data_IF_831363794293
#
_entry.id   IF_831363794293
#
_cell.length_a   1.000
_cell.length_b   1.000
_cell.length_c   1.000
_cell.angle_alpha   90.00
_cell.angle_beta   90.00
_cell.angle_gamma   90.00
#
_symmetry.space_group_name_H-M   'P 1'
#
loop_
_entity.id
_entity.type
_entity.pdbx_description
1 polymer ?
#
# COMPACT_ATOMS: atom_id res chain seq x y z
N UNK A 1 12.97 29.20 22.01
CA UNK A 1 12.68 29.80 21.41
C UNK A 1 13.38 29.07 20.30
N UNK A 2 14.57 28.14 20.03
CA UNK A 2 15.29 27.52 19.00
C UNK A 2 14.33 26.02 18.39
N UNK A 3 13.52 25.68 18.94
CA UNK A 3 12.45 24.45 18.72
C UNK A 3 11.66 24.86 17.57
N UNK A 4 11.01 25.97 18.56
CA UNK A 4 9.88 26.33 17.20
C UNK A 4 9.88 26.55 16.52
N UNK A 5 10.92 27.70 16.08
CA UNK A 5 11.25 27.49 14.80
C UNK A 5 11.51 26.57 13.52
N UNK A 6 12.47 25.42 14.18
CA UNK A 6 12.72 24.03 13.55
C UNK A 6 11.43 24.00 13.09
N UNK A 7 10.56 23.47 13.86
CA UNK A 7 9.07 23.14 13.82
C UNK A 7 8.54 23.58 12.68
N UNK A 8 8.15 25.24 12.78
CA UNK A 8 7.46 26.16 12.10
C UNK A 8 8.20 26.11 10.71
N UNK A 9 9.46 25.96 10.32
CA UNK A 9 10.26 25.47 8.90
C UNK A 9 9.76 24.21 8.47
N UNK A 10 9.48 23.29 8.75
CA UNK A 10 8.90 21.48 8.92
C UNK A 10 7.87 21.46 8.21
N UNK A 11 6.76 22.61 8.83
CA UNK A 11 5.43 22.93 8.80
C UNK A 11 5.47 23.37 7.57
N UNK A 12 5.94 24.14 7.54
CA UNK A 12 6.16 25.30 5.76
C UNK A 12 6.43 24.24 4.66
N UNK A 13 7.52 23.80 4.72
CA UNK A 13 8.30 22.97 4.20
C UNK A 13 7.40 22.09 3.15
N UNK A 14 6.03 21.17 4.22
CA UNK A 14 5.17 20.29 4.07
C UNK A 14 4.42 20.74 2.75
N UNK A 15 4.17 22.46 3.39
CA UNK A 15 2.60 22.90 3.22
C UNK A 15 3.28 22.94 1.34
N UNK A 16 4.65 23.44 1.38
CA UNK A 16 4.89 24.17 -0.15
C UNK A 16 4.91 22.89 -0.72
N UNK A 17 5.52 21.67 -0.69
CA UNK A 17 5.55 20.73 -0.99
C UNK A 17 4.20 19.86 -1.69
N UNK A 18 3.17 19.90 -0.43
CA UNK A 18 1.86 19.53 -1.12
C UNK A 18 1.20 20.49 -2.35
N UNK A 19 1.45 21.88 -1.88
CA UNK A 19 0.93 22.69 -2.80
C UNK A 19 1.36 22.52 -4.18
N UNK A 20 2.99 22.10 -4.42
CA UNK A 20 3.58 21.84 -5.98
C UNK A 20 2.83 20.38 -5.99
N UNK A 21 2.90 19.71 -5.48
CA UNK A 21 2.27 18.20 -5.92
C UNK A 21 1.07 18.53 -6.61
N UNK A 22 0.19 19.11 -5.64
CA UNK A 22 -1.21 19.62 -6.20
C UNK A 22 -1.16 20.59 -7.27
N UNK A 23 -0.28 21.66 -7.64
CA UNK A 23 -0.31 22.14 -8.66
C UNK A 23 0.32 22.01 -10.08
N UNK A 24 1.27 20.67 -9.71
CA UNK A 24 1.90 20.36 -11.29
C UNK A 24 1.39 18.88 -11.23
N UNK A 25 1.04 18.40 -10.33
CA UNK A 25 0.67 16.83 -10.65
C UNK A 25 -0.84 16.93 -11.06
N UNK A 26 -1.76 17.61 -9.84
CA UNK A 26 -2.89 17.28 -10.20
C UNK A 26 -3.78 17.91 -10.96
N UNK A 27 -3.23 19.35 -10.75
CA UNK A 27 -3.89 20.22 -11.71
C UNK A 27 -3.72 20.38 -13.44
N UNK A 28 -2.19 20.62 -13.63
CA UNK A 28 -1.64 20.03 -14.90
C UNK A 28 -1.70 19.04 -15.63
N UNK A 29 -1.12 18.31 -15.08
CA UNK A 29 -1.04 16.42 -16.04
C UNK A 29 -2.98 15.87 -15.30
N UNK A 30 -2.66 15.81 -14.43
CA UNK A 30 -4.42 14.68 -13.99
C UNK A 30 -5.60 15.47 -14.59
N UNK A 31 -6.01 16.17 -13.96
CA UNK A 31 -7.09 17.02 -14.64
C UNK A 31 -7.20 17.60 -16.03
N UNK A 32 -5.97 17.98 -16.70
CA UNK A 32 -6.16 18.44 -17.51
C UNK A 32 -6.21 17.63 -18.45
N UNK A 33 -5.51 16.07 -18.34
CA UNK A 33 -5.58 15.33 -19.17
C UNK A 33 -6.61 14.38 -19.47
N UNK A 34 -6.85 13.75 -18.01
CA UNK A 34 -7.93 12.91 -17.88
C UNK A 34 -9.44 13.53 -18.20
N UNK A 35 -9.59 15.19 -17.70
CA UNK A 35 -10.89 15.89 -18.34
C UNK A 35 -11.21 15.98 -19.76
N UNK A 36 -9.87 16.59 -20.47
CA UNK A 36 -9.85 15.98 -21.75
C UNK A 36 -10.24 15.04 -22.32
N UNK A 37 -9.37 13.97 -21.77
CA UNK A 37 -10.40 12.45 -22.53
C UNK A 37 -11.47 12.31 -22.12
N UNK A 38 -11.84 12.64 -20.95
CA UNK A 38 -13.20 12.41 -20.39
C UNK A 38 -14.36 12.66 -21.46
N UNK A 39 -13.87 14.30 -21.19
CA UNK A 39 -14.38 14.93 -22.40
C UNK A 39 -14.77 14.58 -24.06
N UNK A 40 -13.96 14.19 -24.54
CA UNK A 40 -13.81 13.75 -26.11
C UNK A 40 -14.68 12.18 -25.75
N UNK A 41 -14.17 11.26 -24.96
CA UNK A 41 -15.14 9.92 -24.57
C UNK A 41 -16.64 10.48 -24.63
N UNK A 42 -17.19 11.25 -24.09
CA UNK A 42 -18.31 12.00 -23.79
C UNK A 42 -18.51 12.31 -25.22
N UNK A 43 -18.06 13.44 -25.69
CA UNK A 43 -18.32 13.45 -27.74
C UNK A 43 -18.63 12.78 -28.39
N UNK A 44 -17.77 11.26 -28.31
CA UNK A 44 -17.34 10.74 -29.25
C UNK A 44 -18.08 9.58 -29.27
N UNK A 45 -19.21 9.20 -27.78
CA UNK A 45 -20.24 8.38 -27.58
C UNK A 45 -18.94 6.94 -27.13
N UNK A 46 -18.10 7.06 -27.56
CA UNK A 46 -17.11 5.45 -26.86
C UNK A 46 -17.11 5.22 -25.72
N UNK A 47 -18.57 4.62 -25.17
CA UNK A 47 -18.98 3.57 -24.09
C UNK A 47 -18.74 2.27 -24.29
N UNK A 48 -17.41 1.65 -23.45
CA UNK A 48 -17.96 0.18 -23.69
C UNK A 48 -18.82 -0.19 -22.07
N UNK A 49 -19.92 -1.23 -21.83
CA UNK A 49 -20.49 -1.62 -21.05
C UNK A 49 -19.77 -2.41 -19.73
N UNK A 50 -19.15 -2.36 -18.89
CA UNK A 50 -19.21 -2.75 -18.12
C UNK A 50 -19.97 -3.58 -17.19
N UNK A 51 -19.86 -5.18 -17.58
CA UNK A 51 -20.86 -6.23 -16.92
C UNK A 51 -22.11 -5.86 -17.29
N UNK A 52 -22.47 -4.60 -18.44
CA UNK A 52 -23.42 -4.70 -19.34
C UNK A 52 -24.48 -3.47 -18.17
N UNK A 53 -23.96 -2.70 -17.33
CA UNK A 53 -24.76 -2.16 -16.54
C UNK A 53 -24.23 -0.92 -16.50
N UNK A 54 -23.12 -0.62 -16.77
CA UNK A 54 -22.01 0.33 -16.36
C UNK A 54 -21.85 1.18 -17.57
N UNK A 55 -21.75 2.42 -18.44
CA UNK A 55 -21.25 2.81 -19.03
C UNK A 55 -20.00 3.54 -19.06
N UNK A 56 -18.91 2.76 -18.97
CA UNK A 56 -17.48 2.96 -18.54
C UNK A 56 -16.63 3.84 -19.54
N UNK A 57 -15.96 4.96 -19.72
CA UNK A 57 -15.45 5.25 -21.08
C UNK A 57 -14.10 3.79 -21.16
N UNK A 58 -14.10 3.74 -22.81
CA UNK A 58 -13.34 3.15 -22.88
C UNK A 58 -11.68 3.04 -22.81
N UNK A 59 -11.31 4.40 -22.18
CA UNK A 59 -10.41 4.74 -22.07
C UNK A 59 -9.66 4.12 -21.18
N UNK A 60 -10.29 4.15 -19.78
CA UNK A 60 -10.28 3.38 -18.76
C UNK A 60 -10.00 2.07 -18.12
N UNK A 61 -9.90 1.15 -19.80
CA UNK A 61 -9.90 -0.53 -19.77
C UNK A 61 -8.56 -0.27 -19.64
N UNK A 62 -7.66 0.32 -19.90
CA UNK A 62 -5.96 0.53 -20.09
C UNK A 62 -5.59 0.72 -18.49
N UNK A 63 -4.91 -0.09 -17.68
CA UNK A 63 -4.50 -0.19 -16.51
C UNK A 63 -3.69 0.97 -15.99
N UNK A 64 -2.92 1.37 -16.99
CA UNK A 64 -1.77 2.84 -17.05
C UNK A 64 -3.21 4.04 -17.19
N UNK A 65 -3.94 4.24 -17.77
CA UNK A 65 -5.07 5.21 -17.49
C UNK A 65 -5.86 5.18 -16.40
N UNK A 66 -6.41 4.11 -15.97
CA UNK A 66 -6.99 3.82 -14.66
C UNK A 66 -6.52 3.97 -13.88
N UNK A 67 -5.27 3.40 -13.44
CA UNK A 67 -3.98 3.65 -12.20
C UNK A 67 -4.24 5.80 -12.44
N UNK A 68 -3.97 6.09 -13.07
CA UNK A 68 -3.97 7.60 -13.58
C UNK A 68 -4.93 8.46 -13.38
N UNK A 69 -5.92 7.70 -13.34
CA UNK A 69 -7.64 8.21 -12.80
C UNK A 69 -7.95 7.84 -11.70
N UNK A 70 -7.62 6.94 -10.76
CA UNK A 70 -7.80 6.68 -9.56
C UNK A 70 -7.26 7.55 -8.60
N UNK A 71 -5.48 7.54 -9.33
CA UNK A 71 -4.61 8.84 -8.53
C UNK A 71 -4.94 10.20 -8.71
N UNK A 72 -6.39 10.54 -9.78
CA UNK A 72 -6.60 11.88 -9.64
C UNK A 72 -7.66 12.31 -8.92
N UNK A 73 -8.48 11.04 -8.44
CA UNK A 73 -9.80 10.92 -7.56
C UNK A 73 -8.96 10.80 -5.98
N UNK A 74 -7.92 10.21 -5.58
CA UNK A 74 -7.43 9.97 -4.14
C UNK A 74 -6.70 11.55 -4.02
N UNK A 75 -5.65 12.14 -5.04
CA UNK A 75 -5.20 13.16 -4.99
C UNK A 75 -6.34 14.27 -4.85
N UNK A 76 -7.71 14.69 -5.29
CA UNK A 76 -8.71 15.40 -5.12
C UNK A 76 -8.76 14.91 -3.58
N UNK A 77 -9.23 13.82 -3.37
CA UNK A 77 -9.79 12.94 -2.05
C UNK A 77 -8.90 14.17 -0.84
N UNK A 78 -7.48 14.03 -1.10
CA UNK A 78 -6.44 14.54 -0.24
C UNK A 78 -6.15 15.74 0.13
N UNK A 79 -6.52 16.56 -1.32
CA UNK A 79 -7.02 17.87 -0.60
C UNK A 79 -8.19 18.51 -0.06
N UNK A 80 -9.40 17.53 -0.18
CA UNK A 80 -10.85 18.16 0.53
C UNK A 80 -10.65 17.70 1.59
N UNK A 81 -9.66 16.63 2.22
CA UNK A 81 -9.64 16.12 3.49
C UNK A 81 -8.46 16.72 3.95
N UNK A 82 -7.74 17.51 3.68
CA UNK A 82 -6.19 18.22 4.05
C UNK A 82 -6.49 19.09 5.38
N UNK A 83 -6.12 18.66 6.57
CA UNK A 83 -6.13 19.08 7.70
C UNK A 83 -5.07 20.35 8.17
N UNK A 84 -4.62 20.79 7.67
CA UNK A 84 -4.16 22.36 7.27
C UNK A 84 -5.22 23.15 6.91
N UNK A 85 -6.21 23.22 6.03
CA UNK A 85 -7.34 23.53 5.99
C UNK A 85 -8.43 23.78 7.26
N UNK A 86 -8.67 22.31 7.75
CA UNK A 86 -9.61 22.04 9.25
C UNK A 86 -9.21 22.57 10.26
N UNK A 87 -7.97 22.95 10.52
CA UNK A 87 -7.22 23.88 11.09
C UNK A 87 -6.98 24.99 11.38
N UNK A 88 -7.22 25.89 10.14
CA UNK A 88 -7.05 27.07 9.93
C UNK A 88 -7.89 27.78 10.76
N UNK A 89 -7.34 28.82 11.51
CA UNK A 89 -7.92 29.95 12.54
C UNK A 89 -8.72 28.81 13.54
N UNK A 90 -8.46 27.97 14.04
CA UNK A 90 -8.79 27.82 15.31
C UNK A 90 -7.33 27.34 15.96
N UNK A 91 -6.25 27.61 15.65
CA UNK A 91 -4.99 26.96 16.29
C UNK A 91 -3.79 28.52 16.59
N UNK A 92 -3.37 28.74 17.65
CA UNK A 92 -2.20 29.91 17.76
C UNK A 92 -0.85 29.70 16.44
N UNK A 93 -0.88 28.50 16.59
CA UNK A 93 0.26 27.73 15.10
C UNK A 93 -0.07 28.07 14.02
N UNK A 94 1.32 28.65 13.22
CA UNK A 94 0.77 28.52 11.91
C UNK A 94 1.02 27.34 10.74
N UNK A 95 -0.19 26.30 10.21
CA UNK A 95 0.26 25.37 9.49
C UNK A 95 -0.13 24.15 10.54
N UNK A 96 -0.72 24.45 11.69
CA UNK A 96 -0.66 23.10 12.45
C UNK A 96 -1.47 22.11 11.53
N UNK A 97 -1.28 20.69 12.30
CA UNK A 97 -2.27 19.49 11.88
C UNK A 97 -2.73 19.00 13.19
N UNK A 98 -2.46 19.25 13.95
CA UNK A 98 -3.11 18.76 14.82
C UNK A 98 -4.13 19.90 15.88
N UNK A 99 -5.74 19.28 15.39
CA UNK A 99 -6.56 20.06 16.25
C UNK A 99 -7.65 19.03 16.30
N UNK A 100 -8.08 19.05 17.63
CA UNK A 100 -9.50 17.84 17.59
C UNK A 100 -10.13 17.93 16.35
N UNK A 101 -10.65 18.87 15.75
CA UNK A 101 -11.31 18.10 14.57
C UNK A 101 -11.14 17.55 13.43
N UNK A 102 -9.54 17.97 13.23
CA UNK A 102 -8.42 16.83 12.04
C UNK A 102 -8.56 15.36 12.52
N UNK A 103 -8.83 14.88 13.80
CA UNK A 103 -8.45 13.38 14.35
C UNK A 103 -9.49 12.64 13.49
N UNK A 104 -10.70 13.40 13.59
CA UNK A 104 -11.77 12.56 12.33
C UNK A 104 -11.55 12.56 11.12
N UNK A 105 -10.83 13.01 10.27
CA UNK A 105 -10.22 13.20 8.92
C UNK A 105 -8.86 12.31 8.47
N UNK A 106 -8.02 12.46 9.61
CA UNK A 106 -6.71 12.16 9.57
C UNK A 106 -7.04 10.53 9.30
N UNK A 107 -7.26 9.70 9.32
CA UNK A 107 -7.68 8.36 9.21
C UNK A 107 -8.35 8.35 7.80
N UNK A 108 -8.77 8.87 7.19
CA UNK A 108 -9.19 9.09 5.66
C UNK A 108 -8.51 9.38 5.03
N UNK A 109 -8.04 10.39 5.50
CA UNK A 109 -6.51 11.13 4.56
C UNK A 109 -5.56 9.89 4.45
N UNK A 110 -5.07 9.66 5.47
CA UNK A 110 -4.02 8.82 5.55
C UNK A 110 -4.41 7.25 4.27
N UNK A 111 -5.43 6.72 4.66
CA UNK A 111 -6.24 5.55 3.78
C UNK A 111 -5.93 6.21 2.15
N UNK A 112 -6.22 7.48 1.42
CA UNK A 112 -5.90 7.99 1.12
C UNK A 112 -4.36 8.33 0.27
N UNK A 113 -4.09 8.34 0.98
CA UNK A 113 -2.27 9.25 0.92
C UNK A 113 -1.74 7.61 0.69
N UNK A 114 -1.74 6.46 1.72
CA UNK A 114 -1.44 5.53 1.15
C UNK A 114 -1.73 4.74 -0.17
N UNK A 115 -3.02 5.04 -0.63
CA UNK A 115 -3.03 4.44 -2.08
C UNK A 115 -2.53 5.45 -3.14
N UNK A 116 -2.74 6.40 -3.46
CA UNK A 116 -2.25 7.49 -3.89
C UNK A 116 -0.68 7.15 -4.01
N UNK A 117 0.10 7.42 -2.84
CA UNK A 117 2.01 7.16 -2.73
C UNK A 117 1.82 5.58 -3.72
N UNK A 118 0.98 4.44 -3.23
CA UNK A 118 1.13 3.44 -3.82
C UNK A 118 1.21 3.26 -5.59
N UNK A 119 -0.28 4.16 -5.99
CA UNK A 119 -0.34 4.14 -7.53
C UNK A 119 1.15 5.36 -8.28
N UNK A 120 1.61 6.44 -7.49
CA UNK A 120 2.32 7.06 -7.68
C UNK A 120 3.87 6.03 -8.32
N UNK A 121 3.90 5.33 -7.30
CA UNK A 121 5.13 4.75 -7.56
C UNK A 121 4.90 3.70 -8.90
N UNK A 122 3.42 3.02 -8.90
CA UNK A 122 3.15 1.82 -9.97
C UNK A 122 3.68 2.52 -11.08
N UNK A 123 2.76 3.72 -11.39
CA UNK A 123 2.88 4.92 -12.66
C UNK A 123 4.76 5.11 -13.09
N UNK A 124 5.17 5.69 -11.48
CA UNK A 124 6.86 5.79 -11.80
C UNK A 124 7.56 4.46 -12.57
N UNK A 125 7.00 3.34 -12.19
CA UNK A 125 7.40 2.01 -12.41
C UNK A 125 7.63 1.77 -14.21
N UNK A 126 6.16 2.18 -14.43
CA UNK A 126 5.46 2.25 -15.93
C UNK A 126 6.51 2.75 -16.64
N UNK A 127 6.98 4.08 -16.01
CA UNK A 127 7.81 5.60 -16.81
C UNK A 127 9.22 4.83 -17.20
N UNK A 128 9.40 4.06 -16.35
CA UNK A 128 11.06 3.55 -16.28
C UNK A 128 11.29 2.53 -17.58
N UNK A 129 10.26 2.11 -18.29
CA UNK A 129 10.54 1.51 -19.33
C UNK A 129 10.95 2.36 -20.19
N UNK A 130 11.07 4.02 -20.35
CA UNK A 130 11.62 4.38 -21.20
C UNK A 130 13.05 4.48 -21.11
N UNK A 131 13.63 4.12 -20.43
CA UNK A 131 15.52 4.04 -20.14
C UNK A 131 15.67 2.27 -20.57
N UNK A 132 16.38 2.37 -21.65
CA UNK A 132 16.54 0.80 -21.63
C UNK A 132 17.41 0.54 -20.41
N UNK A 133 18.27 0.73 -19.82
CA UNK A 133 19.11 0.35 -18.92
C UNK A 133 18.24 0.00 -17.85
N UNK A 134 17.43 0.88 -16.88
CA UNK A 134 16.10 0.37 -16.26
C UNK A 134 15.65 -0.84 -16.10
N UNK A 135 14.57 -0.86 -17.77
CA UNK A 135 13.91 -1.21 -18.18
C UNK A 135 14.25 -2.83 -18.15
N UNK A 136 15.33 -2.54 -18.59
CA UNK A 136 15.94 -4.39 -18.46
C UNK A 136 15.93 -4.80 -16.92
N UNK A 137 16.21 -3.94 -16.27
CA UNK A 137 16.32 -4.24 -14.34
C UNK A 137 15.16 -5.15 -14.12
N UNK A 138 14.03 -3.86 -14.00
CA UNK A 138 12.22 -4.17 -14.03
C UNK A 138 11.96 -5.19 -14.76
N UNK A 139 12.28 -5.94 -15.76
CA UNK A 139 11.91 -6.78 -16.71
C UNK A 139 12.31 -8.19 -15.59
N UNK A 140 13.81 -8.22 -15.06
CA UNK A 140 14.58 -9.09 -14.74
C UNK A 140 13.38 -9.11 -13.77
N UNK A 141 13.56 -7.93 -12.68
CA UNK A 141 13.03 -8.72 -11.61
C UNK A 141 11.13 -8.90 -11.82
N UNK A 142 10.45 -8.29 -12.44
CA UNK A 142 9.26 -9.27 -12.49
C UNK A 142 9.31 -9.98 -12.62
N UNK A 143 10.17 -10.83 -13.92
CA UNK A 143 10.15 -12.13 -13.69
C UNK A 143 10.94 -12.99 -12.30
N UNK A 144 11.48 -12.91 -11.88
CA UNK A 144 11.97 -13.06 -10.68
C UNK A 144 10.58 -13.03 -9.37
N UNK A 145 10.18 -12.06 -9.55
CA UNK A 145 9.06 -12.15 -8.49
C UNK A 145 8.03 -12.93 -8.78
N UNK A 146 7.82 -13.77 -9.80
CA UNK A 146 6.97 -14.93 -10.41
C UNK A 146 7.68 -16.14 -9.55
N UNK A 147 8.80 -16.59 -9.62
CA UNK A 147 9.55 -17.23 -9.64
C UNK A 147 9.41 -17.55 -7.66
N UNK A 148 9.67 -16.31 -6.99
CA UNK A 148 9.84 -16.08 -5.78
C UNK A 148 8.31 -16.55 -5.17
N UNK A 149 7.24 -15.94 -5.93
CA UNK A 149 5.91 -16.13 -5.94
C UNK A 149 5.28 -17.52 -5.56
N UNK A 150 6.38 -18.54 -6.46
CA UNK A 150 5.74 -19.67 -6.77
C UNK A 150 6.74 -20.52 -5.62
N UNK A 151 7.61 -19.99 -5.32
CA UNK A 151 8.74 -20.58 -4.04
C UNK A 151 7.96 -20.49 -2.61
N UNK A 152 7.29 -19.12 -2.52
CA UNK A 152 6.40 -19.07 -1.08
C UNK A 152 5.41 -19.62 -1.07
N UNK A 153 4.70 -20.18 -2.34
CA UNK A 153 3.41 -20.55 -2.19
C UNK A 153 3.71 -22.24 -1.97
N UNK A 154 4.98 -22.65 -2.06
CA UNK A 154 5.36 -23.91 -1.92
C UNK A 154 5.63 -24.48 -0.29
N UNK A 155 5.98 -23.31 -0.12
CA UNK A 155 6.86 -22.94 1.52
C UNK A 155 5.49 -22.55 2.13
N UNK A 156 4.34 -22.11 1.79
CA UNK A 156 3.36 -22.01 2.51
C UNK A 156 2.30 -23.16 2.48
N UNK A 157 2.32 -24.51 1.55
CA UNK A 157 2.35 -25.47 1.65
C UNK A 157 2.84 -26.38 2.39
N UNK A 158 4.01 -26.71 2.40
CA UNK A 158 5.09 -27.13 3.03
C UNK A 158 4.52 -26.68 4.91
N UNK A 159 4.26 -25.71 4.92
CA UNK A 159 4.26 -24.99 7.06
C UNK A 159 3.04 -25.44 6.63
N UNK A 160 1.78 -25.48 5.89
CA UNK A 160 0.43 -25.97 6.50
C UNK A 160 -0.16 -27.43 6.42
N UNK A 161 1.06 -27.83 5.98
CA UNK A 161 0.59 -29.75 6.00
C UNK A 161 1.67 -29.92 6.91
N UNK A 162 3.08 -29.50 7.90
CA UNK A 162 3.11 -29.57 9.11
C UNK A 162 2.74 -29.26 9.99
N UNK A 163 1.98 -28.42 9.84
CA UNK A 163 1.13 -27.64 10.89
C UNK A 163 0.04 -28.16 11.07
N UNK A 164 -0.67 -28.71 9.88
CA UNK A 164 -1.50 -29.73 10.17
C UNK A 164 -1.50 -30.69 10.68
N UNK A 165 -0.56 -31.53 10.08
CA UNK A 165 0.18 -33.19 10.62
C UNK A 165 0.41 -33.19 12.67
N UNK A 166 1.09 -31.72 12.92
CA UNK A 166 1.20 -31.59 14.21
C UNK A 166 0.08 -31.00 15.32
N UNK A 167 -1.04 -30.47 14.56
CA UNK A 167 -2.22 -29.94 15.10
C UNK A 167 -2.91 -31.42 15.78
N UNK A 168 -3.13 -32.58 14.52
CA UNK A 168 -3.41 -33.62 14.79
C UNK A 168 -2.83 -34.86 15.67
N UNK A 169 -1.29 -34.42 16.39
CA UNK A 169 -1.02 -35.02 17.39
C UNK A 169 -1.27 -34.68 18.61
N UNK A 170 -0.92 -35.53 19.91
CA UNK A 170 -1.93 -35.46 21.26
C UNK A 170 -0.48 -34.69 21.82
N UNK A 171 -0.37 -33.23 21.46
CA UNK A 171 1.15 -32.54 22.32
C UNK A 171 0.65 -31.46 23.02
N UNK A 172 1.46 -31.11 24.11
CA UNK A 172 0.88 -30.67 25.43
C UNK A 172 0.78 -28.65 25.19
N UNK A 173 1.70 -28.67 24.17
CA UNK A 173 1.98 -27.44 23.52
C UNK A 173 0.58 -26.05 23.01
N UNK A 174 0.69 -25.12 23.82
CA UNK A 174 -0.48 -23.84 23.48
C UNK A 174 -0.24 -23.73 21.94
N UNK A 175 1.05 -23.67 21.26
CA UNK A 175 1.67 -22.76 20.50
C UNK A 175 1.49 -23.40 19.36
N UNK A 176 1.23 -25.03 19.18
CA UNK A 176 0.56 -25.92 18.21
C UNK A 176 -1.02 -26.42 18.47
N UNK A 177 -1.83 -25.81 19.56
CA UNK A 177 -3.26 -26.44 19.84
C UNK A 177 -3.96 -25.98 18.40
N UNK A 178 -3.48 -25.46 17.24
CA UNK A 178 -4.58 -25.09 16.11
C UNK A 178 -3.73 -24.95 15.00
N UNK A 179 -4.26 -25.46 13.83
CA UNK A 179 -3.56 -25.27 12.23
C UNK A 179 -3.23 -23.35 12.54
N UNK A 180 -3.58 -22.55 12.41
CA UNK A 180 -3.49 -21.11 12.76
C UNK A 180 -2.21 -20.87 13.62
N UNK A 181 -2.37 -21.28 14.77
CA UNK A 181 -1.31 -20.94 15.38
C UNK A 181 0.41 -21.74 15.00
N UNK A 182 0.24 -22.82 14.53
CA UNK A 182 1.16 -23.58 14.48
C UNK A 182 2.02 -23.62 13.12
N UNK A 183 0.93 -22.79 12.06
CA UNK A 183 1.94 -21.82 10.92
C UNK A 183 2.34 -20.84 11.33
N UNK A 184 1.93 -20.17 12.29
CA UNK A 184 2.89 -19.05 12.67
C UNK A 184 4.03 -19.57 13.29
N UNK A 185 4.00 -20.13 14.06
CA UNK A 185 4.92 -20.67 15.25
C UNK A 185 6.03 -21.44 13.79
N UNK A 186 5.43 -22.07 12.81
CA UNK A 186 6.68 -22.76 11.79
C UNK A 186 7.35 -21.28 10.81
N UNK A 187 5.81 -20.58 10.50
CA UNK A 187 6.54 -19.53 9.92
C UNK A 187 7.71 -18.89 10.44
N UNK A 188 7.41 -18.32 11.43
CA UNK A 188 8.53 -17.87 12.33
C UNK A 188 9.79 -19.04 12.41
N UNK A 189 9.97 -19.92 12.61
CA UNK A 189 10.83 -20.94 12.49
C UNK A 189 11.87 -20.56 11.19
N UNK A 190 11.26 -20.86 9.70
CA UNK A 190 11.36 -20.25 8.67
C UNK A 190 12.74 -19.42 8.34
N UNK A 191 11.48 -18.36 8.87
CA UNK A 191 12.19 -16.97 8.70
C UNK A 191 13.58 -16.57 9.80
N UNK A 192 13.86 -17.63 10.64
CA UNK A 192 14.80 -17.75 12.16
C UNK A 192 14.52 -16.67 12.51
N UNK A 193 13.22 -15.88 13.07
CA UNK A 193 12.43 -15.50 13.71
C UNK A 193 12.28 -16.23 15.47
N UNK A 194 12.53 -17.49 15.69
CA UNK A 194 12.48 -17.88 16.99
C UNK A 194 13.25 -17.62 17.47
N UNK A 195 12.85 -17.14 19.10
CA UNK A 195 13.61 -16.58 19.95
C UNK A 195 14.37 -18.11 20.84
N UNK A 196 15.48 -17.68 21.54
CA UNK A 196 15.96 -18.92 22.21
C UNK A 196 15.47 -19.23 22.95
N UNK A 197 14.40 -19.18 23.65
CA UNK A 197 13.88 -19.27 25.19
C UNK A 197 13.03 -20.12 24.65
N UNK A 198 11.97 -19.55 23.15
CA UNK A 198 10.79 -20.86 22.47
C UNK A 198 11.69 -22.08 22.42
N UNK A 199 12.72 -21.73 21.89
CA UNK A 199 13.39 -23.25 21.37
C UNK A 199 13.30 -24.44 22.32
N UNK A 200 14.03 -24.11 23.70
CA UNK A 200 14.39 -24.36 24.42
C UNK A 200 13.42 -24.98 25.16
N UNK A 201 11.97 -24.45 25.08
CA UNK A 201 10.72 -24.96 25.73
C UNK A 201 10.21 -25.99 24.93
N UNK A 202 10.91 -26.45 23.37
CA UNK A 202 10.20 -27.14 22.34
C UNK A 202 11.09 -28.41 22.79
N UNK A 203 12.15 -28.58 23.34
CA UNK A 203 12.89 -29.75 23.59
C UNK A 203 12.29 -30.77 24.56
N UNK A 204 11.23 -30.43 25.44
CA UNK A 204 10.69 -31.11 26.68
C UNK A 204 9.89 -32.09 25.98
N UNK A 205 9.14 -32.13 24.49
CA UNK A 205 8.42 -32.77 23.65
C UNK A 205 9.04 -32.87 22.90
N UNK A 206 9.09 -34.40 22.28
CA UNK A 206 9.82 -35.32 21.65
C UNK A 206 8.75 -35.26 20.15
N UNK A 207 7.29 -35.21 20.72
CA UNK A 207 6.78 -34.89 18.97
C UNK A 207 6.35 -33.50 18.52
N UNK A 208 7.33 -32.66 19.16
CA UNK A 208 7.32 -31.54 18.53
C UNK A 208 9.06 -30.95 17.65
N UNK A 209 9.79 -32.03 18.26
CA UNK A 209 10.92 -31.33 18.12
C UNK A 209 11.15 -32.80 16.36
N UNK A 210 10.41 -33.88 16.36
CA UNK A 210 10.67 -34.13 15.52
C UNK A 210 9.79 -33.84 14.12
N UNK A 211 8.85 -32.74 14.54
CA UNK A 211 8.48 -32.45 13.03
C UNK A 211 8.67 -30.71 13.13
N UNK A 212 9.78 -30.35 13.85
CA UNK A 212 10.31 -29.13 13.87
C UNK A 212 11.89 -29.40 13.01
#
# INVERSE_FOLDING_TARGET
HQGDNKDTVVRVLIFVCRALLYLFSLTVQLLYVHGKKCFNAFKTGNFDKVMGIVPVPSYLFSWQDAAGFVLMLCLTSMLILEPIMWCMGKTDKLFDTNCDDASDVAFTYSVFSMIAVFLYYALLIDLTVMSTKVSAYVLVGIRMISEVGLTLTALAAVVLTFSAGLSALDHKQDDFSGIPAGLFSFFKLVVGMLSGDDYDSYRDDPAVLIGV
#
